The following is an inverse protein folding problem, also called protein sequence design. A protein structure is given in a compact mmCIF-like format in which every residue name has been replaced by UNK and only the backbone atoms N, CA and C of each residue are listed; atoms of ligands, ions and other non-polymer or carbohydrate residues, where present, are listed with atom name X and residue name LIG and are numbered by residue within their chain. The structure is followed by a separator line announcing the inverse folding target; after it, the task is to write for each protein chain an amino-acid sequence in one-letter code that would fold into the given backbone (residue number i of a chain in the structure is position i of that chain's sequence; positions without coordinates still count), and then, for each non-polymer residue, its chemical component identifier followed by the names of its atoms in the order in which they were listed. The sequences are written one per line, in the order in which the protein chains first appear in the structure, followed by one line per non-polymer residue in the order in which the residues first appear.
data_IF_128543065388
#
_entry.id   IF_128543065388
#
_cell.length_a   1.000
_cell.length_b   1.000
_cell.length_c   1.000
_cell.angle_alpha   90.00
_cell.angle_beta   90.00
_cell.angle_gamma   90.00
#
_symmetry.space_group_name_H-M   'P 1'
#
loop_
_entity.id
_entity.type
_entity.pdbx_description
1 polymer ?
#
# COMPACT_ATOMS: atom_id res chain seq x y z
N UNK A 1 -16.75 41.63 5.48
CA UNK A 1 -15.74 41.23 6.51
C UNK A 1 -16.34 39.39 7.37
N UNK A 2 -17.53 39.29 7.72
CA UNK A 2 -17.89 38.48 8.45
C UNK A 2 -17.43 37.11 7.21
N UNK A 3 -17.78 37.26 6.13
CA UNK A 3 -17.83 36.21 5.73
C UNK A 3 -16.02 35.77 5.10
N UNK A 4 -15.63 36.44 4.74
CA UNK A 4 -13.90 36.30 5.18
C UNK A 4 -13.35 35.21 6.42
N UNK A 5 -13.65 35.64 7.41
CA UNK A 5 -13.53 35.21 8.55
C UNK A 5 -14.31 33.43 8.78
N UNK A 6 -15.58 33.96 7.96
CA UNK A 6 -16.09 32.35 8.30
C UNK A 6 -15.88 31.15 6.96
N UNK A 7 -15.49 32.07 5.66
CA UNK A 7 -14.09 31.27 4.96
C UNK A 7 -12.95 30.22 5.96
N UNK A 8 -12.10 31.38 6.24
CA UNK A 8 -10.88 31.10 6.92
C UNK A 8 -11.04 30.44 8.12
N UNK A 9 -12.17 29.94 8.79
CA UNK A 9 -12.32 28.83 9.77
C UNK A 9 -12.76 27.58 8.80
N UNK A 10 -13.23 27.92 7.93
CA UNK A 10 -13.70 26.45 7.23
C UNK A 10 -12.55 25.48 6.91
N UNK A 11 -11.70 26.51 6.08
CA UNK A 11 -10.43 26.04 5.70
C UNK A 11 -9.52 25.98 6.99
N UNK A 12 -9.58 26.10 8.12
CA UNK A 12 -8.51 25.08 9.30
C UNK A 12 -9.62 23.85 9.48
N UNK A 13 -10.92 24.23 9.67
CA UNK A 13 -11.41 22.71 9.92
C UNK A 13 -10.92 21.57 8.87
N UNK A 14 -11.10 22.24 7.66
CA UNK A 14 -9.98 20.91 6.73
C UNK A 14 -9.35 20.89 6.11
N UNK A 15 -8.15 21.76 6.55
CA UNK A 15 -6.66 21.83 7.01
C UNK A 15 -6.22 20.36 7.92
N UNK A 16 -7.42 20.38 8.90
CA UNK A 16 -7.48 19.67 10.01
C UNK A 16 -7.54 18.02 9.78
N UNK A 17 -9.06 17.86 9.08
CA UNK A 17 -9.60 16.86 8.27
C UNK A 17 -8.55 15.82 7.50
N UNK A 18 -8.04 17.14 6.59
CA UNK A 18 -6.88 16.57 5.75
C UNK A 18 -5.45 15.77 6.19
N UNK A 19 -5.41 16.56 7.38
CA UNK A 19 -4.15 15.71 8.15
C UNK A 19 -4.55 14.84 8.50
N UNK A 20 -5.41 14.72 9.26
CA UNK A 20 -6.05 13.15 9.78
C UNK A 20 -6.45 12.14 8.65
N UNK A 21 -6.62 12.15 7.95
CA UNK A 21 -6.74 11.73 6.39
C UNK A 21 -5.17 11.00 5.97
N UNK A 22 -4.83 12.06 5.67
CA UNK A 22 -3.18 11.77 5.83
C UNK A 22 -2.70 10.72 6.24
N UNK A 23 -2.27 10.80 7.63
CA UNK A 23 -1.86 10.01 8.77
C UNK A 23 -2.41 8.58 9.02
N UNK A 24 -3.76 8.38 8.29
CA UNK A 24 -4.70 7.45 8.09
C UNK A 24 -4.29 6.59 7.23
N UNK A 25 -3.55 7.23 5.44
CA UNK A 25 -3.34 6.86 4.29
C UNK A 25 -2.10 6.07 5.07
N UNK A 26 -0.75 7.47 5.31
CA UNK A 26 0.42 6.57 5.64
C UNK A 26 0.39 5.64 6.34
N UNK A 27 -0.24 4.96 7.32
CA UNK A 27 -0.33 4.24 8.24
C UNK A 27 -1.00 2.75 6.88
N UNK A 28 -2.05 2.61 6.37
CA UNK A 28 -2.57 1.53 5.49
C UNK A 28 -1.56 1.50 4.53
N UNK A 29 -0.64 2.61 3.59
CA UNK A 29 0.57 2.28 3.26
C UNK A 29 1.33 1.70 3.30
N UNK A 30 1.78 1.59 4.90
CA UNK A 30 2.49 1.01 5.21
C UNK A 30 2.04 -0.66 5.97
N UNK A 31 1.37 -0.84 6.18
CA UNK A 31 0.59 -2.04 6.16
C UNK A 31 0.71 -2.80 4.96
N UNK A 32 -0.13 -1.84 3.72
CA UNK A 32 -0.16 -2.54 1.66
C UNK A 32 1.55 -3.19 2.00
N UNK A 33 2.44 -2.56 2.56
CA UNK A 33 3.85 -2.72 2.13
C UNK A 33 4.43 -3.77 2.63
N UNK A 34 4.05 -3.88 4.11
CA UNK A 34 3.92 -5.05 5.10
C UNK A 34 3.65 -6.07 4.32
N UNK A 35 2.41 -6.28 4.81
CA UNK A 35 2.03 -7.48 3.65
C UNK A 35 2.29 -8.18 2.14
N UNK A 36 2.28 -6.88 1.66
CA UNK A 36 2.95 -7.42 -0.01
C UNK A 36 4.09 -8.41 0.27
N UNK A 37 5.33 -7.37 0.96
CA UNK A 37 7.06 -8.31 1.48
C UNK A 37 6.46 -9.59 2.14
N UNK A 38 5.49 -9.79 3.20
CA UNK A 38 5.15 -11.22 3.53
C UNK A 38 4.34 -11.78 2.25
N UNK A 39 4.16 -11.32 1.56
CA UNK A 39 3.73 -12.34 0.44
C UNK A 39 4.39 -12.66 -0.66
N UNK A 40 5.11 -12.05 -1.58
CA UNK A 40 6.47 -11.81 -1.97
C UNK A 40 7.25 -13.28 -1.19
N UNK A 41 7.95 -13.02 0.03
CA UNK A 41 8.61 -14.02 0.65
C UNK A 41 7.41 -15.29 0.51
N UNK A 42 6.57 -15.59 0.94
CA UNK A 42 5.87 -16.98 0.19
C UNK A 42 6.20 -17.00 -0.83
N UNK A 43 5.67 -16.22 -1.53
CA UNK A 43 5.27 -16.68 -3.06
C UNK A 43 7.19 -17.15 -3.73
N UNK A 44 7.94 -16.72 -3.49
CA UNK A 44 9.08 -17.13 -3.50
C UNK A 44 9.53 -18.09 -3.36
N UNK A 45 9.61 -18.96 -1.75
CA UNK A 45 9.40 -20.25 -1.60
C UNK A 45 8.41 -20.75 -1.85
N UNK A 46 7.83 -20.62 -2.27
CA UNK A 46 6.29 -21.64 -2.92
C UNK A 46 6.73 -22.22 -4.67
N UNK A 47 7.42 -21.00 -5.27
CA UNK A 47 7.71 -21.22 -6.74
C UNK A 47 9.23 -21.79 -6.69
N UNK A 48 9.96 -21.42 -5.68
CA UNK A 48 11.52 -22.12 -5.50
C UNK A 48 11.74 -23.53 -5.18
N UNK A 49 11.10 -23.42 -4.07
CA UNK A 49 10.82 -24.88 -3.06
C UNK A 49 9.90 -25.73 -3.67
N UNK A 50 9.04 -25.38 -3.53
CA UNK A 50 7.74 -25.78 -3.91
C UNK A 50 7.30 -26.36 -5.51
N UNK A 51 7.91 -25.50 -6.60
CA UNK A 51 7.70 -25.24 -7.93
C UNK A 51 6.14 -24.88 -8.31
N UNK A 52 5.50 -24.48 -6.92
CA UNK A 52 4.17 -23.99 -7.11
C UNK A 52 3.73 -23.24 -8.66
N UNK A 53 3.30 -23.26 -9.36
CA UNK A 53 2.57 -22.17 -10.92
C UNK A 53 1.49 -21.83 -10.21
N UNK A 54 0.90 -20.83 -11.33
CA UNK A 54 -0.50 -20.70 -11.11
C UNK A 54 -1.55 -21.42 -12.37
N UNK A 55 -2.57 -21.33 -12.33
CA UNK A 55 -3.51 -21.97 -13.21
C UNK A 55 -3.00 -21.41 -14.14
N UNK A 56 -2.23 -21.80 -15.64
CA UNK A 56 -2.41 -20.57 -17.06
C UNK A 56 -1.09 -20.30 -16.59
N UNK A 57 -0.36 -20.30 -16.12
CA UNK A 57 0.84 -19.38 -15.95
C UNK A 57 2.21 -20.30 -16.70
N UNK A 58 2.53 -19.74 -17.18
CA UNK A 58 4.36 -19.99 -18.17
C UNK A 58 5.45 -19.85 -17.26
N UNK A 59 5.98 -20.92 -16.42
CA UNK A 59 6.95 -20.47 -15.13
C UNK A 59 8.08 -20.80 -15.90
N UNK A 60 9.42 -19.37 -16.41
CA UNK A 60 10.30 -20.09 -16.86
C UNK A 60 11.73 -20.01 -15.67
N UNK A 61 12.17 -21.56 -15.21
CA UNK A 61 13.27 -21.40 -14.26
C UNK A 61 14.88 -21.26 -14.74
N UNK A 62 15.67 -20.77 -14.90
CA UNK A 62 16.98 -20.26 -15.02
C UNK A 62 17.67 -21.17 -14.02
N UNK A 63 18.17 -22.32 -14.39
CA UNK A 63 19.49 -23.26 -13.61
C UNK A 63 20.44 -22.96 -14.62
N UNK A 64 21.50 -22.42 -14.09
CA UNK A 64 22.74 -22.12 -14.44
C UNK A 64 23.75 -23.19 -13.69
N UNK A 65 24.73 -23.97 -14.70
CA UNK A 65 25.24 -25.16 -14.50
C UNK A 65 26.26 -24.49 -12.95
#
# INVERSE_FOLDING_TARGET
MLDYLAVKDNVAVQQQANAELAQRNQQMYFEINDLNRGQEAIEERARNELGMIRPGETFFRIVGE
#
